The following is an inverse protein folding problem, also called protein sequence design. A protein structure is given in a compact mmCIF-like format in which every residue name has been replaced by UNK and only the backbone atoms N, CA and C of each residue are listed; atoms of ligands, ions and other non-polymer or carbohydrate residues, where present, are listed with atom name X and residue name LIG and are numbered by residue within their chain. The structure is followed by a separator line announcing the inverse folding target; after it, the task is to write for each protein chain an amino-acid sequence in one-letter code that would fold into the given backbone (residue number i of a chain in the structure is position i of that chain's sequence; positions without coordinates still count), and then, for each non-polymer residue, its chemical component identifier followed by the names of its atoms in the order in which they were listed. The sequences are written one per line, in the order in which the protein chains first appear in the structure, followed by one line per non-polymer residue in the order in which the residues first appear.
data_IF_573932017012
#
_entry.id   IF_573932017012
#
_cell.length_a   1.000
_cell.length_b   1.000
_cell.length_c   1.000
_cell.angle_alpha   90.00
_cell.angle_beta   90.00
_cell.angle_gamma   90.00
#
_symmetry.space_group_name_H-M   'P 1'
#
loop_
_entity.id
_entity.type
_entity.pdbx_description
1 polymer ?
#
# COMPACT_ATOMS: atom_id res chain seq x y z
N UNK A 1 -38.97 29.63 78.86
CA UNK A 1 -39.42 30.52 78.06
C UNK A 1 -39.26 29.95 76.90
N UNK A 2 -41.06 29.77 76.34
CA UNK A 2 -40.44 29.72 74.63
C UNK A 2 -42.01 30.79 73.95
N UNK A 3 -41.44 32.25 73.67
CA UNK A 3 -41.99 33.23 72.71
C UNK A 3 -42.57 32.65 71.47
N UNK A 4 -43.88 32.32 71.79
CA UNK A 4 -45.08 33.37 70.92
C UNK A 4 -44.44 33.59 69.25
N UNK A 5 -45.22 33.07 68.02
CA UNK A 5 -46.07 34.04 67.36
C UNK A 5 -47.36 32.99 66.57
N UNK A 6 -47.70 34.29 66.39
CA UNK A 6 -49.83 34.07 65.81
C UNK A 6 -49.73 33.97 64.25
N UNK A 7 -50.39 34.43 63.72
CA UNK A 7 -51.17 35.06 62.70
C UNK A 7 -51.49 33.88 61.61
N UNK A 8 -52.83 33.54 61.29
CA UNK A 8 -54.15 33.70 60.99
C UNK A 8 -54.07 33.14 59.41
N UNK A 9 -55.19 32.15 58.94
CA UNK A 9 -56.18 31.67 57.58
C UNK A 9 -56.28 32.91 57.14
N UNK A 10 -57.10 33.04 56.26
CA UNK A 10 -57.98 33.01 55.15
C UNK A 10 -57.87 34.37 54.26
N UNK A 11 -57.89 33.57 52.67
CA UNK A 11 -59.03 34.63 51.85
C UNK A 11 -58.07 34.12 50.33
N UNK A 12 -58.40 33.85 49.41
CA UNK A 12 -59.88 33.38 49.07
C UNK A 12 -59.54 33.15 47.25
N UNK A 13 -60.79 32.94 46.53
CA UNK A 13 -60.75 31.94 45.09
C UNK A 13 -61.16 33.78 44.84
N UNK A 14 -60.13 34.40 43.52
CA UNK A 14 -60.22 35.06 42.38
C UNK A 14 -59.67 34.51 41.37
N UNK A 15 -60.53 34.28 40.33
CA UNK A 15 -59.95 33.71 39.02
C UNK A 15 -60.27 35.11 38.24
N UNK A 16 -58.97 35.36 37.31
CA UNK A 16 -59.09 36.52 36.37
C UNK A 16 -57.85 36.75 36.40
N UNK A 17 -56.79 36.78 35.43
CA UNK A 17 -55.99 37.29 34.02
C UNK A 17 -55.72 36.33 33.46
N UNK A 18 -56.09 36.07 31.92
CA UNK A 18 -55.27 35.95 31.23
C UNK A 18 -54.19 36.92 30.69
N UNK A 19 -52.70 36.12 30.61
CA UNK A 19 -51.76 36.94 30.26
C UNK A 19 -50.44 35.93 30.11
N UNK A 20 -50.21 35.43 29.16
CA UNK A 20 -48.86 35.25 28.51
C UNK A 20 -47.93 34.89 28.81
N UNK A 21 -47.48 33.13 29.20
CA UNK A 21 -46.34 32.84 29.05
C UNK A 21 -46.02 32.08 28.35
N UNK A 22 -45.54 32.32 27.19
CA UNK A 22 -44.95 31.36 26.05
C UNK A 22 -44.12 30.82 26.96
N UNK A 23 -43.18 29.47 26.75
CA UNK A 23 -41.92 29.42 26.73
C UNK A 23 -41.67 28.00 27.82
N UNK A 24 -42.15 26.89 27.59
CA UNK A 24 -42.04 25.52 28.20
C UNK A 24 -41.59 24.66 26.44
N UNK A 25 -40.15 25.42 25.63
CA UNK A 25 -39.17 24.39 25.07
C UNK A 25 -38.57 23.75 25.84
N UNK A 26 -38.80 23.04 26.55
CA UNK A 26 -38.25 22.18 27.70
C UNK A 26 -37.50 21.42 26.43
N UNK A 27 -36.17 22.12 26.01
CA UNK A 27 -35.20 21.75 25.36
C UNK A 27 -34.41 20.50 26.16
N UNK A 28 -34.32 19.13 25.92
CA UNK A 28 -33.97 18.58 26.38
C UNK A 28 -32.15 18.63 25.48
N UNK A 29 -31.84 19.57 26.28
CA UNK A 29 -30.52 19.35 26.03
C UNK A 29 -29.99 17.88 26.12
N UNK A 30 -30.22 16.61 25.09
CA UNK A 30 -29.38 15.72 25.60
C UNK A 30 -27.95 16.05 25.32
N UNK A 31 -27.17 16.16 26.76
CA UNK A 31 -25.57 16.05 26.48
C UNK A 31 -25.14 15.28 26.08
N UNK A 32 -25.07 14.45 25.06
CA UNK A 32 -24.20 13.13 24.23
C UNK A 32 -23.10 13.44 24.40
N UNK A 33 -22.17 13.25 25.71
CA UNK A 33 -20.74 13.11 25.99
C UNK A 33 -20.35 12.47 25.18
N UNK A 34 -19.55 12.67 24.12
CA UNK A 34 -18.42 12.04 23.48
C UNK A 34 -16.98 12.20 24.12
N UNK A 35 -17.13 11.14 24.68
CA UNK A 35 -15.86 10.74 24.76
C UNK A 35 -14.77 9.80 23.90
N UNK A 36 -13.75 11.20 23.43
CA UNK A 36 -12.70 9.83 23.03
C UNK A 36 -11.46 9.74 23.96
N UNK A 37 -11.67 8.23 23.75
CA UNK A 37 -10.42 8.15 24.49
C UNK A 37 -9.87 7.41 23.43
N UNK A 38 -8.16 7.81 23.34
CA UNK A 38 -6.94 7.11 22.91
C UNK A 38 -6.91 5.99 23.47
N UNK A 39 -6.42 4.69 22.22
CA UNK A 39 -5.84 3.68 22.84
C UNK A 39 -5.04 3.17 22.27
N UNK A 40 -3.82 2.61 23.18
CA UNK A 40 -3.14 1.92 22.67
C UNK A 40 -3.55 1.09 21.13
N UNK A 41 -2.74 1.17 19.75
CA UNK A 41 -2.68 0.36 18.94
C UNK A 41 -3.33 -1.09 18.95
N UNK A 42 -2.96 -1.45 19.94
CA UNK A 42 -3.38 -3.14 20.48
C UNK A 42 -5.08 -3.29 20.76
N UNK A 43 -5.45 -2.01 21.39
CA UNK A 43 -7.32 -2.03 21.73
C UNK A 43 -7.59 -1.17 21.43
N UNK A 44 -7.24 -0.24 19.90
CA UNK A 44 -7.57 0.35 18.84
C UNK A 44 -8.76 -0.83 18.09
N UNK A 45 -10.36 0.05 17.53
CA UNK A 45 -11.27 -0.50 16.86
C UNK A 45 -10.87 -0.71 15.77
N UNK A 46 -9.68 -0.40 14.96
CA UNK A 46 -9.03 -0.66 13.77
C UNK A 46 -7.68 -0.64 14.33
N UNK A 47 -7.35 -1.45 13.67
CA UNK A 47 -5.84 -2.01 13.74
C UNK A 47 -4.85 -1.27 12.61
N UNK A 48 -3.98 -0.69 13.55
CA UNK A 48 -2.40 -0.15 12.19
C UNK A 48 -1.54 -1.17 12.18
N UNK A 49 -1.36 -1.73 11.18
CA UNK A 49 0.45 -2.15 11.63
C UNK A 49 1.26 -1.79 9.78
N UNK A 50 2.17 -0.90 9.97
CA UNK A 50 3.21 -0.53 9.21
C UNK A 50 4.49 -1.00 9.76
N UNK A 51 5.70 -1.49 9.20
CA UNK A 51 7.05 -2.06 9.45
C UNK A 51 7.53 -1.78 8.45
N UNK A 52 9.37 -1.86 8.65
CA UNK A 52 10.08 -1.33 7.59
C UNK A 52 10.37 -2.20 6.74
N UNK A 53 10.82 -2.01 5.58
CA UNK A 53 10.50 -2.99 4.02
C UNK A 53 11.77 -2.62 3.84
N UNK A 54 12.21 -3.50 3.00
CA UNK A 54 13.76 -3.75 1.82
C UNK A 54 13.35 -3.97 0.28
N UNK A 55 13.66 -2.92 -0.37
CA UNK A 55 13.25 -3.04 -1.72
C UNK A 55 14.98 -3.52 -2.69
N UNK A 56 14.78 -4.28 -3.80
CA UNK A 56 13.24 -5.10 -4.01
C UNK A 56 12.89 -5.91 -3.76
N UNK A 57 12.66 -6.45 -2.07
CA UNK A 57 11.81 -7.16 -2.29
C UNK A 57 10.89 -7.47 -2.06
N UNK A 58 9.87 -8.35 -2.74
CA UNK A 58 8.50 -8.75 -2.86
C UNK A 58 8.42 -9.48 -1.61
N UNK A 59 7.35 -9.69 -0.72
CA UNK A 59 6.92 -10.82 -0.34
C UNK A 59 5.99 -11.61 -0.98
N UNK A 60 5.08 -10.65 -1.50
CA UNK A 60 3.76 -11.49 -2.41
C UNK A 60 4.14 -11.56 -4.04
N UNK A 61 4.93 -11.01 -4.44
CA UNK A 61 5.44 -11.18 -5.65
C UNK A 61 4.34 -10.93 -6.82
N UNK A 62 3.89 -9.44 -6.42
CA UNK A 62 2.97 -8.74 -7.09
C UNK A 62 3.22 -7.69 -7.59
N UNK A 63 4.61 -7.32 -7.55
CA UNK A 63 5.42 -6.57 -8.06
C UNK A 63 5.11 -4.88 -7.10
N UNK A 64 4.63 -5.08 -6.23
CA UNK A 64 4.14 -3.87 -4.98
C UNK A 64 4.95 -3.96 -3.99
N UNK A 65 5.00 -2.81 -2.91
CA UNK A 65 4.92 -2.81 -1.61
C UNK A 65 4.18 -2.73 -0.67
N UNK A 66 4.03 -3.75 0.16
CA UNK A 66 2.91 -3.47 1.60
C UNK A 66 3.57 -2.39 2.35
N UNK A 67 2.53 -1.49 2.12
CA UNK A 67 2.83 0.06 3.03
C UNK A 67 2.51 -0.75 4.44
N UNK A 68 1.00 -0.67 4.58
CA UNK A 68 0.15 -0.42 5.71
C UNK A 68 -0.74 -1.85 5.74
N UNK A 69 -1.10 -2.57 6.67
CA UNK A 69 -1.97 -3.22 6.99
C UNK A 69 -3.00 -2.93 7.96
N UNK A 70 -4.39 -2.28 7.65
CA UNK A 70 -5.32 -2.20 8.54
C UNK A 70 -6.41 -3.35 8.59
N UNK A 71 -6.52 -3.60 10.07
CA UNK A 71 -7.57 -4.48 10.70
C UNK A 71 -9.24 -4.63 11.39
N UNK A 72 -10.01 -4.58 10.72
CA UNK A 72 -10.98 -4.45 11.50
C UNK A 72 -11.41 -5.28 12.57
N UNK A 73 -11.17 -4.17 13.56
CA UNK A 73 -11.79 -4.76 15.14
C UNK A 73 -13.08 -4.33 15.71
N UNK A 74 -14.11 -3.61 14.46
CA UNK A 74 -15.30 -3.18 14.80
C UNK A 74 -16.48 -4.12 14.91
N UNK A 75 -17.71 -4.17 15.32
CA UNK A 75 -18.53 -5.69 15.21
C UNK A 75 -18.92 -5.33 13.34
N UNK A 76 -18.99 -4.19 12.79
CA UNK A 76 -19.42 -4.17 11.74
C UNK A 76 -18.57 -4.14 10.81
N UNK A 77 -19.08 -4.00 9.32
CA UNK A 77 -17.86 -3.92 8.17
C UNK A 77 -17.48 -2.80 7.73
N UNK A 78 -16.06 -2.47 7.74
CA UNK A 78 -16.06 -0.97 6.98
C UNK A 78 -14.70 -1.53 5.74
N UNK A 79 -14.66 -0.01 5.47
CA UNK A 79 -13.92 -0.05 3.71
C UNK A 79 -12.79 1.32 4.37
N UNK A 80 -11.88 0.87 3.44
CA UNK A 80 -11.06 2.05 3.54
C UNK A 80 -11.35 3.08 2.07
N UNK A 81 -11.89 3.97 2.58
CA UNK A 81 -12.02 5.68 1.79
C UNK A 81 -11.22 6.28 1.31
N UNK A 82 -10.04 6.56 1.94
CA UNK A 82 -8.96 7.67 1.68
C UNK A 82 -7.73 7.20 2.18
N UNK A 83 -6.51 7.57 1.31
CA UNK A 83 -5.34 6.83 1.76
C UNK A 83 -4.62 8.27 1.24
N UNK A 84 -3.73 8.72 2.30
CA UNK A 84 -2.89 10.17 1.94
C UNK A 84 -1.76 9.87 2.32
N UNK A 85 -0.88 9.79 1.56
CA UNK A 85 0.52 10.09 1.82
C UNK A 85 1.21 11.12 2.16
N UNK A 86 1.69 10.68 3.46
CA UNK A 86 2.76 12.21 4.49
C UNK A 86 4.03 12.38 3.60
N UNK A 87 5.29 12.51 4.84
CA UNK A 87 6.50 12.49 4.06
C UNK A 87 6.96 10.78 3.62
N UNK A 88 7.60 11.00 2.55
CA UNK A 88 8.33 10.02 1.56
C UNK A 88 7.09 9.81 0.61
N UNK A 89 6.33 10.45 0.40
CA UNK A 89 5.53 10.39 -0.92
C UNK A 89 5.88 9.97 -2.42
N UNK A 90 7.17 11.11 -2.45
CA UNK A 90 7.70 11.20 -3.36
C UNK A 90 8.25 9.81 -4.08
N UNK A 91 9.26 8.64 -3.06
CA UNK A 91 8.97 7.65 -3.72
C UNK A 91 8.49 6.41 -4.02
N UNK A 92 7.14 6.97 -3.72
CA UNK A 92 5.82 6.07 -4.03
C UNK A 92 5.17 6.36 -5.08
N UNK A 93 5.10 5.69 -5.98
CA UNK A 93 3.83 5.40 -7.47
C UNK A 93 2.91 4.10 -6.71
N UNK A 94 1.73 4.69 -7.99
CA UNK A 94 0.26 3.65 -8.24
C UNK A 94 -0.04 3.32 -7.06
N UNK A 95 -0.20 3.50 -5.64
CA UNK A 95 -0.76 3.69 -4.27
C UNK A 95 -2.04 2.65 -4.35
N UNK A 96 -2.06 1.93 -4.13
CA UNK A 96 -3.38 0.88 -4.55
C UNK A 96 -4.05 0.78 -3.37
N UNK A 97 -5.41 0.65 -2.78
CA UNK A 97 -5.60 0.43 -1.42
C UNK A 97 -7.53 -0.37 -1.59
N UNK A 98 -7.86 -1.40 -1.12
CA UNK A 98 -8.95 -2.13 -1.50
C UNK A 98 -10.19 -1.49 -1.34
N UNK A 99 -10.98 -1.07 -1.89
CA UNK A 99 -12.34 -0.12 -1.10
C UNK A 99 -13.53 -0.82 -0.99
N UNK A 100 -13.53 -2.67 -1.22
CA UNK A 100 -14.06 -3.63 -0.57
C UNK A 100 -14.31 -3.60 0.78
N UNK A 101 -15.13 -3.74 1.18
CA UNK A 101 -15.83 -4.26 2.62
C UNK A 101 -15.19 -4.87 3.40
N UNK A 102 -14.59 -4.89 4.58
CA UNK A 102 -14.11 -5.89 5.23
C UNK A 102 -14.71 -6.21 6.51
N UNK A 103 -15.33 -7.65 6.83
CA UNK A 103 -16.03 -7.76 8.09
C UNK A 103 -15.28 -7.90 9.16
N UNK A 104 -15.58 -8.21 10.47
CA UNK A 104 -15.14 -7.89 11.85
C UNK A 104 -13.66 -9.10 11.80
N UNK A 105 -12.38 -9.09 12.17
CA UNK A 105 -11.12 -9.55 12.30
C UNK A 105 -10.63 -9.47 10.51
N UNK A 106 -11.22 -9.01 9.75
CA UNK A 106 -10.66 -9.10 8.21
C UNK A 106 -9.67 -8.23 8.13
N UNK A 107 -9.30 -8.17 7.38
CA UNK A 107 -7.82 -7.67 6.87
C UNK A 107 -7.40 -7.18 5.55
N UNK A 108 -6.87 -5.56 5.91
CA UNK A 108 -6.76 -5.03 4.09
C UNK A 108 -5.67 -4.57 4.48
N UNK A 109 -4.87 -4.84 2.86
CA UNK A 109 -3.14 -4.18 2.63
C UNK A 109 -3.66 -2.65 1.91
N UNK A 110 -2.57 -1.98 1.98
CA UNK A 110 -2.18 -1.20 0.77
C UNK A 110 -1.02 -1.34 0.51
N UNK A 111 -0.77 -1.57 -1.00
CA UNK A 111 0.62 -1.31 -1.23
C UNK A 111 0.61 -0.30 -2.82
N UNK A 112 1.93 -0.51 -3.09
CA UNK A 112 2.45 0.99 -3.66
C UNK A 112 3.74 0.23 -4.35
N UNK A 113 3.84 0.67 -5.67
CA UNK A 113 5.46 0.90 -6.13
C UNK A 113 6.13 1.92 -5.93
N UNK A 114 7.77 1.14 -5.40
CA UNK A 114 8.79 1.79 -5.01
C UNK A 114 9.41 2.21 -6.11
N UNK A 115 9.42 3.89 -6.74
CA UNK A 115 9.92 4.63 -7.02
C UNK A 115 11.02 5.83 -6.60
N UNK A 116 12.21 6.34 -7.75
CA UNK A 116 13.20 6.76 -6.95
C UNK A 116 14.06 6.86 -6.09
N UNK A 117 14.47 6.03 -5.51
CA UNK A 117 15.26 5.51 -4.39
C UNK A 117 16.75 5.29 -4.56
N UNK A 118 17.88 6.04 -3.87
CA UNK A 118 18.95 5.60 -4.93
C UNK A 118 19.54 4.48 -3.85
N UNK A 119 20.55 3.23 -4.91
CA UNK A 119 20.70 2.11 -3.99
C UNK A 119 21.59 2.47 -2.97
N UNK A 120 21.12 2.10 -1.61
CA UNK A 120 21.98 2.00 -0.88
C UNK A 120 21.20 3.23 0.45
N UNK A 121 19.99 3.99 0.07
CA UNK A 121 19.37 4.74 0.66
C UNK A 121 18.36 4.77 1.18
N UNK A 122 17.73 5.30 2.49
CA UNK A 122 16.88 5.04 3.12
C UNK A 122 15.96 6.42 3.11
N UNK A 123 14.15 6.05 3.06
CA UNK A 123 13.52 7.24 3.34
C UNK A 123 12.36 6.51 4.24
N UNK A 124 12.14 7.57 5.30
CA UNK A 124 10.71 7.29 5.95
C UNK A 124 9.65 7.79 5.07
N UNK A 125 8.59 6.81 5.59
CA UNK A 125 6.88 6.92 5.00
C UNK A 125 5.90 7.15 5.70
N UNK A 126 5.53 7.96 5.73
CA UNK A 126 4.28 8.44 6.78
C UNK A 126 2.48 7.69 5.42
N UNK A 127 1.84 7.36 6.38
CA UNK A 127 0.90 6.56 5.32
C UNK A 127 -0.52 6.95 6.36
N UNK A 128 -1.05 7.56 5.89
CA UNK A 128 -2.90 8.30 6.84
C UNK A 128 -3.83 7.40 6.25
N UNK A 129 -4.42 6.78 6.56
CA UNK A 129 -5.86 5.74 6.30
C UNK A 129 -7.44 6.32 6.76
N UNK A 130 -8.01 6.67 6.31
CA UNK A 130 -9.52 7.12 6.52
C UNK A 130 -10.60 5.60 6.19
N UNK A 131 -10.71 5.24 6.82
CA UNK A 131 -11.56 3.87 7.25
C UNK A 131 -13.54 4.51 7.73
N UNK A 132 -14.17 3.88 6.93
CA UNK A 132 -16.10 4.23 7.10
C UNK A 132 -16.32 3.06 7.30
N UNK A 133 -17.42 2.84 8.57
CA UNK A 133 -18.50 1.71 8.33
C UNK A 133 -19.78 2.05 7.80
N UNK A 134 -19.62 0.64 7.35
CA UNK A 134 -20.82 0.54 5.61
C UNK A 134 -22.50 1.00 6.05
N UNK A 135 -22.49 0.47 7.35
CA UNK A 135 -23.90 0.51 8.40
C UNK A 135 -23.95 1.12 9.39
N UNK A 136 -23.22 1.45 9.60
CA UNK A 136 -22.64 1.81 10.96
C UNK A 136 -22.59 3.44 11.67
N UNK A 137 -22.64 4.32 10.69
CA UNK A 137 -22.06 5.76 10.88
C UNK A 137 -21.24 6.38 12.09
N UNK A 138 -19.64 4.70 12.12
CA UNK A 138 -18.37 5.27 12.08
C UNK A 138 -17.45 5.54 11.25
N UNK A 139 -16.56 6.53 11.77
CA UNK A 139 -15.76 6.99 10.86
C UNK A 139 -14.25 6.81 12.10
N UNK A 140 -13.31 6.61 10.91
CA UNK A 140 -11.83 7.06 12.18
C UNK A 140 -10.81 6.53 10.98
N UNK A 141 -9.80 7.97 11.09
CA UNK A 141 -9.25 8.24 10.93
C UNK A 141 -7.52 7.85 11.63
N UNK A 142 -6.44 7.08 10.87
CA UNK A 142 -5.50 6.62 11.50
C UNK A 142 -4.29 7.49 10.49
N UNK A 143 -3.87 8.30 11.49
CA UNK A 143 -2.64 8.97 11.12
C UNK A 143 -1.52 8.37 11.35
N UNK A 144 -0.52 8.44 10.46
CA UNK A 144 0.64 7.56 10.14
C UNK A 144 1.36 8.49 10.64
N UNK A 145 1.67 9.75 11.11
CA UNK A 145 2.83 10.97 11.46
C UNK A 145 3.15 10.88 13.04
N UNK A 146 2.70 9.17 13.57
CA UNK A 146 2.85 9.06 14.87
C UNK A 146 4.21 8.01 14.70
N UNK A 147 5.05 8.47 15.91
CA UNK A 147 6.44 7.68 15.96
C UNK A 147 6.39 5.83 15.95
N UNK A 148 5.26 5.54 16.27
CA UNK A 148 5.09 4.27 16.29
C UNK A 148 4.49 3.54 14.85
N UNK A 149 4.17 4.44 13.88
CA UNK A 149 3.67 4.47 12.69
C UNK A 149 4.10 4.61 11.29
N UNK A 150 5.17 5.27 11.41
CA UNK A 150 6.10 5.48 10.58
C UNK A 150 7.05 4.37 9.81
N UNK A 151 7.33 3.97 9.14
CA UNK A 151 8.14 2.85 8.53
C UNK A 151 9.50 3.31 7.65
N UNK A 152 10.46 2.90 7.67
CA UNK A 152 11.32 3.04 6.71
C UNK A 152 11.62 2.23 5.64
N UNK A 153 11.44 2.46 4.27
CA UNK A 153 11.96 1.91 3.29
C UNK A 153 13.44 1.87 2.96
N UNK A 154 14.11 1.07 2.56
CA UNK A 154 15.42 0.84 2.70
C UNK A 154 15.78 -0.01 1.17
N UNK A 155 16.29 1.01 0.06
CA UNK A 155 16.92 0.01 -0.75
C UNK A 155 18.73 -0.45 -0.94
N UNK A 156 18.27 -1.75 -1.24
CA UNK A 156 19.58 -2.36 -1.10
C UNK A 156 20.62 -1.81 -2.20
N UNK A 157 22.23 -1.77 -1.14
CA UNK A 157 22.98 -1.48 -1.97
C UNK A 157 23.55 -2.40 -3.05
N UNK A 158 23.58 -1.62 -4.20
CA UNK A 158 24.04 -2.24 -5.05
C UNK A 158 25.49 -3.28 -5.31
N UNK A 159 25.26 -5.02 -5.77
CA UNK A 159 26.38 -5.50 -5.58
C UNK A 159 27.39 -5.43 -6.68
N UNK A 160 27.00 -4.77 -7.57
CA UNK A 160 27.84 -3.90 -8.58
C UNK A 160 28.11 -2.55 -8.95
N UNK A 161 29.15 -2.19 -9.57
CA UNK A 161 29.59 -0.92 -9.51
C UNK A 161 28.84 -0.25 -10.72
N UNK A 162 28.15 0.24 -10.05
CA UNK A 162 26.93 0.87 -11.02
C UNK A 162 26.05 0.18 -12.39
N UNK A 163 24.96 -0.09 -11.74
CA UNK A 163 24.30 -1.02 -11.82
C UNK A 163 23.60 -0.32 -12.59
N UNK A 164 23.00 -1.11 -13.89
CA UNK A 164 22.12 -0.89 -15.14
C UNK A 164 21.16 -1.42 -15.30
N UNK A 165 20.66 -1.75 -14.41
CA UNK A 165 19.44 -3.05 -14.58
C UNK A 165 18.96 -3.36 -13.06
N UNK A 166 17.71 -2.84 -12.76
CA UNK A 166 17.08 -3.16 -11.82
C UNK A 166 16.12 -4.44 -12.10
N UNK A 167 16.02 -5.53 -11.33
CA UNK A 167 14.56 -6.48 -11.03
C UNK A 167 13.91 -6.59 -10.36
N UNK A 168 12.54 -6.46 -10.44
CA UNK A 168 11.18 -6.34 -9.42
C UNK A 168 10.44 -7.80 -9.35
N UNK A 169 9.81 -7.58 -8.37
CA UNK A 169 8.75 -8.83 -8.43
C UNK A 169 7.72 -8.64 -9.27
N UNK A 170 6.89 -9.61 -9.36
CA UNK A 170 6.15 -10.08 -10.37
C UNK A 170 6.88 -10.54 -12.01
N UNK A 171 7.96 -9.97 -11.79
CA UNK A 171 8.74 -10.12 -13.09
C UNK A 171 9.27 -9.12 -13.55
N UNK A 172 9.14 -8.28 -13.42
CA UNK A 172 9.63 -6.53 -13.92
C UNK A 172 10.71 -6.33 -13.91
N UNK A 173 11.01 -5.47 -14.57
CA UNK A 173 12.88 -4.70 -14.38
C UNK A 173 12.33 -3.28 -14.80
N UNK A 174 14.02 -2.79 -14.60
CA UNK A 174 13.98 -1.19 -15.19
C UNK A 174 15.07 -0.93 -15.46
N UNK A 175 15.59 -0.27 -16.56
CA UNK A 175 16.94 -0.05 -16.61
C UNK A 175 17.29 1.78 -16.34
N UNK A 176 18.32 1.65 -15.00
CA UNK A 176 18.71 2.64 -14.39
C UNK A 176 19.67 3.35 -14.81
N UNK A 177 19.23 4.73 -14.65
CA UNK A 177 20.02 6.03 -15.20
C UNK A 177 18.96 7.11 -15.13
N UNK A 178 19.50 7.93 -16.37
CA UNK A 178 19.03 9.17 -16.85
C UNK A 178 17.92 8.67 -17.89
N UNK A 179 16.52 10.06 -17.68
CA UNK A 179 15.44 9.47 -18.60
C UNK A 179 15.85 9.75 -20.24
N UNK A 180 15.48 8.83 -20.93
CA UNK A 180 16.09 8.70 -22.44
C UNK A 180 14.65 7.37 -22.65
N UNK A 181 14.84 7.74 -23.95
CA UNK A 181 14.49 6.42 -24.79
C UNK A 181 15.20 5.27 -25.35
N UNK A 182 15.55 3.99 -24.66
CA UNK A 182 16.81 3.66 -25.19
C UNK A 182 16.46 1.77 -25.68
N UNK A 183 17.34 1.46 -26.59
CA UNK A 183 17.01 0.03 -27.38
C UNK A 183 17.46 -1.07 -26.52
N UNK A 184 16.75 -2.17 -26.03
CA UNK A 184 17.06 -3.26 -25.64
C UNK A 184 16.53 -4.36 -26.15
N UNK A 185 17.30 -5.48 -25.94
CA UNK A 185 16.74 -6.55 -25.60
C UNK A 185 15.90 -7.38 -24.20
N UNK A 186 14.91 -8.20 -24.36
CA UNK A 186 14.41 -8.09 -22.86
C UNK A 186 14.42 -10.09 -23.28
N UNK A 187 14.73 -10.72 -22.09
CA UNK A 187 14.62 -12.28 -22.22
C UNK A 187 13.56 -12.65 -20.81
N UNK A 188 12.46 -13.44 -21.65
CA UNK A 188 11.53 -13.77 -20.63
C UNK A 188 11.36 -15.32 -20.64
N UNK A 189 10.47 -15.53 -19.37
CA UNK A 189 10.20 -17.08 -19.43
C UNK A 189 8.76 -17.42 -19.06
N UNK A 190 7.81 -18.13 -19.82
CA UNK A 190 6.43 -17.85 -20.10
C UNK A 190 6.06 -19.17 -19.23
N UNK A 191 5.37 -19.34 -18.22
CA UNK A 191 4.68 -19.99 -17.49
C UNK A 191 3.76 -21.09 -18.16
N UNK A 192 3.92 -22.39 -18.42
CA UNK A 192 2.88 -23.33 -18.97
C UNK A 192 2.87 -23.48 -20.90
N UNK A 193 3.84 -23.05 -21.10
CA UNK A 193 4.52 -23.53 -22.34
C UNK A 193 5.35 -24.89 -22.40
N UNK A 194 3.76 -26.14 -22.24
CA UNK A 194 3.89 -27.36 -22.73
C UNK A 194 5.06 -27.66 -23.61
N UNK A 195 5.87 -27.88 -23.60
CA UNK A 195 7.28 -28.32 -24.68
C UNK A 195 8.55 -27.78 -25.36
N UNK A 196 8.36 -26.81 -24.43
CA UNK A 196 9.50 -25.70 -24.68
C UNK A 196 9.65 -24.27 -23.33
N UNK A 197 10.01 -24.72 -22.50
CA UNK A 197 10.38 -24.07 -20.92
C UNK A 197 11.66 -23.44 -21.23
N UNK A 198 11.73 -22.64 -21.98
CA UNK A 198 12.94 -22.06 -23.06
C UNK A 198 12.70 -20.32 -22.98
N UNK A 199 14.20 -19.69 -22.47
CA UNK A 199 13.94 -18.80 -22.77
C UNK A 199 13.73 -17.85 -23.88
N UNK A 200 12.35 -16.94 -24.02
CA UNK A 200 12.25 -16.28 -24.97
C UNK A 200 13.29 -15.00 -25.10
N UNK A 201 13.25 -14.44 -26.21
CA UNK A 201 13.93 -12.93 -26.60
C UNK A 201 13.25 -12.12 -27.42
N UNK A 202 13.01 -10.76 -27.06
CA UNK A 202 12.17 -9.88 -27.76
C UNK A 202 13.36 -9.04 -28.47
N UNK A 203 13.99 -8.95 -29.60
CA UNK A 203 15.33 -8.45 -30.01
C UNK A 203 14.99 -6.58 -30.31
N UNK A 204 15.76 -5.46 -29.95
CA UNK A 204 15.63 -3.96 -30.11
C UNK A 204 14.31 -3.95 -30.21
N UNK A 205 14.00 -3.77 -28.61
CA UNK A 205 12.82 -3.25 -27.99
C UNK A 205 13.32 -1.76 -27.86
N UNK A 206 12.21 -0.67 -28.19
CA UNK A 206 12.28 0.68 -28.20
C UNK A 206 11.92 1.34 -26.25
N UNK A 207 12.29 1.36 -25.36
CA UNK A 207 11.85 1.87 -24.14
C UNK A 207 11.96 3.06 -23.24
N UNK A 208 11.32 3.90 -22.77
CA UNK A 208 11.72 5.08 -21.77
C UNK A 208 12.51 4.18 -20.53
N UNK A 209 13.34 4.55 -20.02
CA UNK A 209 14.44 4.01 -19.13
C UNK A 209 13.37 4.83 -17.69
N UNK A 210 13.19 5.90 -17.80
CA UNK A 210 12.27 6.18 -16.01
C UNK A 210 10.86 5.29 -15.70
N UNK A 211 10.36 3.90 -16.79
CA UNK A 211 8.97 3.29 -17.03
C UNK A 211 10.15 1.99 -16.70
N UNK A 212 8.85 1.04 -16.28
CA UNK A 212 9.20 -0.33 -15.90
C UNK A 212 9.28 -0.84 -17.27
N UNK A 213 9.67 -1.68 -17.64
CA UNK A 213 9.46 -2.37 -18.82
C UNK A 213 8.33 -3.16 -18.54
N UNK A 214 7.55 -3.96 -18.20
CA UNK A 214 6.34 -4.64 -18.85
C UNK A 214 5.85 -3.79 -19.06
N UNK A 215 5.52 -2.71 -18.68
CA UNK A 215 4.24 -1.53 -18.86
C UNK A 215 4.62 -1.21 -20.10
N UNK A 216 5.83 -1.52 -21.08
CA UNK A 216 6.01 -0.82 -22.64
C UNK A 216 5.99 -2.14 -23.67
N UNK A 217 6.57 -3.34 -22.85
CA UNK A 217 6.65 -4.63 -24.09
C UNK A 217 5.12 -4.83 -24.42
N UNK A 218 5.16 -4.73 -25.96
CA UNK A 218 4.51 -5.46 -26.79
C UNK A 218 3.92 -6.70 -26.68
N UNK A 219 3.99 -7.57 -26.20
CA UNK A 219 3.37 -9.04 -26.41
C UNK A 219 3.50 -9.87 -24.99
N UNK A 220 4.27 -9.52 -23.86
CA UNK A 220 4.01 -9.25 -22.50
C UNK A 220 2.91 -8.78 -22.49
N UNK A 221 1.74 -9.64 -22.05
CA UNK A 221 0.45 -8.36 -21.15
C UNK A 221 0.25 -7.51 -20.17
N UNK A 222 0.95 -6.43 -20.67
CA UNK A 222 0.37 -5.74 -19.78
C UNK A 222 -0.76 -4.26 -20.20
N UNK A 223 -2.16 -4.94 -20.24
CA UNK A 223 -2.76 -4.06 -20.11
C UNK A 223 -3.48 -3.56 -18.62
N UNK A 224 -3.69 -2.44 -18.29
CA UNK A 224 -3.77 -1.85 -17.44
C UNK A 224 -5.30 -2.24 -17.10
N UNK A 225 -5.04 -2.42 -15.72
CA UNK A 225 -6.51 -2.81 -14.72
C UNK A 225 -6.32 -4.18 -14.02
N UNK A 226 -6.39 -4.20 -12.99
CA UNK A 226 -5.77 -5.38 -11.71
C UNK A 226 -6.86 -6.86 -12.57
N UNK A 227 -5.74 -8.03 -12.64
CA UNK A 227 -6.05 -9.02 -12.44
C UNK A 227 -5.27 -10.18 -13.38
N UNK A 228 -3.98 -10.07 -12.50
CA UNK A 228 -2.74 -10.81 -13.04
C UNK A 228 -3.07 -12.37 -13.76
N UNK A 229 -2.80 -12.34 -15.10
CA UNK A 229 -2.06 -13.56 -15.52
C UNK A 229 -1.90 -13.20 -17.23
N UNK A 230 -0.67 -13.26 -17.44
CA UNK A 230 0.25 -13.82 -18.24
C UNK A 230 1.44 -13.36 -17.85
N UNK A 231 1.62 -14.62 -16.98
CA UNK A 231 3.12 -14.68 -16.29
C UNK A 231 4.41 -14.74 -16.67
N UNK A 232 4.69 -13.85 -17.95
CA UNK A 232 5.97 -13.96 -18.02
C UNK A 232 6.89 -13.60 -17.05
N UNK A 233 7.91 -14.32 -17.01
CA UNK A 233 8.95 -13.29 -16.28
C UNK A 233 9.80 -12.45 -16.88
N UNK A 234 10.45 -11.89 -16.54
CA UNK A 234 11.82 -11.35 -17.28
C UNK A 234 12.69 -11.47 -16.89
N UNK A 235 13.88 -12.43 -17.10
CA UNK A 235 15.07 -12.93 -16.85
C UNK A 235 16.37 -12.29 -17.21
N UNK A 236 16.14 -11.55 -18.14
CA UNK A 236 17.42 -11.23 -18.59
C UNK A 236 17.36 -9.48 -18.96
N UNK A 237 17.91 -8.51 -19.39
CA UNK A 237 18.02 -7.51 -19.86
C UNK A 237 19.00 -7.29 -20.70
N UNK A 238 18.97 -7.26 -21.95
CA UNK A 238 20.14 -6.51 -22.80
C UNK A 238 20.29 -5.27 -23.27
N UNK A 239 21.45 -4.91 -22.76
CA UNK A 239 22.17 -3.16 -22.68
C UNK A 239 23.14 -2.65 -23.44
N UNK A 240 23.41 -1.91 -24.16
CA UNK A 240 24.59 -1.55 -24.54
C UNK A 240 25.75 -2.94 -24.87
N UNK A 241 24.92 -3.89 -25.42
CA UNK A 241 25.59 -5.25 -25.99
C UNK A 241 26.40 -6.28 -24.53
N UNK A 242 25.63 -5.63 -23.20
CA UNK A 242 25.83 -6.17 -21.97
C UNK A 242 24.81 -7.05 -21.73
N UNK A 243 24.38 -8.28 -21.07
CA UNK A 243 23.71 -8.39 -20.54
C UNK A 243 23.62 -9.14 -19.12
N UNK A 244 22.07 -8.12 -18.67
CA UNK A 244 22.12 -8.07 -17.00
C UNK A 244 21.72 -9.17 -16.69
N UNK A 245 21.69 -10.31 -16.21
CA UNK A 245 20.58 -11.22 -15.42
C UNK A 245 20.04 -11.65 -14.38
N UNK A 246 18.75 -11.54 -14.22
CA UNK A 246 17.83 -11.58 -12.81
C UNK A 246 18.86 -12.31 -11.79
N UNK A 247 19.80 -11.77 -10.87
CA UNK A 247 20.42 -12.31 -9.55
C UNK A 247 20.07 -13.49 -8.99
N UNK A 248 18.87 -13.67 -8.81
CA UNK A 248 18.53 -15.30 -8.42
C UNK A 248 17.94 -16.18 -9.73
N UNK A 249 18.66 -16.09 -11.06
CA UNK A 249 17.90 -16.73 -12.16
C UNK A 249 18.87 -18.37 -12.20
N UNK A 250 18.57 -19.32 -12.20
CA UNK A 250 19.33 -20.68 -12.21
C UNK A 250 18.97 -21.01 -13.97
N UNK A 251 20.04 -21.40 -14.33
CA UNK A 251 19.97 -22.26 -15.49
C UNK A 251 19.77 -23.98 -15.34
N UNK A 252 19.75 -24.33 -14.34
CA UNK A 252 19.37 -25.68 -14.23
C UNK A 252 18.08 -25.69 -13.51
N UNK A 253 17.61 -24.91 -12.60
CA UNK A 253 15.96 -24.85 -12.77
C UNK A 253 15.31 -24.43 -13.58
N UNK A 254 16.10 -23.65 -14.76
CA UNK A 254 15.17 -22.95 -15.68
C UNK A 254 14.29 -21.84 -15.23
N UNK A 255 14.82 -20.82 -14.43
CA UNK A 255 14.00 -20.38 -13.43
C UNK A 255 14.53 -19.41 -12.39
N UNK A 256 13.84 -18.69 -11.54
CA UNK A 256 14.29 -17.86 -10.15
C UNK A 256 14.21 -19.18 -9.24
N UNK A 257 15.10 -19.55 -8.42
CA UNK A 257 15.91 -20.12 -7.49
C UNK A 257 14.92 -19.62 -6.03
N UNK A 258 14.44 -18.70 -6.07
CA UNK A 258 13.42 -18.62 -4.94
C UNK A 258 12.11 -17.11 -5.57
N UNK A 259 11.17 -17.19 -4.44
CA UNK A 259 10.11 -16.40 -4.67
C UNK A 259 11.19 -15.13 -5.41
N UNK A 260 9.86 -14.36 -6.64
CA UNK A 260 10.88 -13.35 -7.19
C UNK A 260 11.25 -12.27 -6.30
N UNK A 261 12.27 -11.78 -5.31
CA UNK A 261 12.45 -10.80 -4.41
C UNK A 261 13.49 -9.98 -5.10
N UNK A 262 13.35 -10.00 -6.99
CA UNK A 262 14.15 -8.78 -7.44
C UNK A 262 15.56 -8.75 -7.60
N UNK A 263 15.98 -7.70 -7.32
CA UNK A 263 17.77 -7.77 -7.08
C UNK A 263 18.18 -6.53 -8.44
N UNK A 264 19.35 -6.27 -8.33
CA UNK A 264 20.73 -5.53 -9.64
C UNK A 264 20.66 -6.70 -10.25
N UNK A 265 20.76 -6.33 -11.77
CA UNK A 265 21.09 -7.70 -12.64
C UNK A 265 22.97 -7.43 -12.79
N UNK A 266 22.90 -8.77 -12.92
CA UNK A 266 24.18 -9.72 -12.82
C UNK A 266 24.77 -9.19 -14.08
N UNK A 267 25.92 -8.65 -14.59
CA UNK A 267 26.53 -8.42 -16.32
C UNK A 267 27.13 -9.96 -16.41
N UNK A 268 26.56 -9.99 -17.43
CA UNK A 268 26.83 -11.32 -17.89
C UNK A 268 27.37 -11.09 -19.82
N UNK A 269 28.35 -12.27 -20.09
CA UNK A 269 28.44 -12.27 -21.44
C UNK A 269 27.63 -12.94 -22.03
N UNK A 270 26.77 -14.05 -21.73
CA UNK A 270 26.51 -15.26 -22.24
C UNK A 270 24.52 -14.82 -21.88
N UNK A 271 23.48 -15.13 -22.74
CA UNK A 271 22.11 -15.03 -22.52
C UNK A 271 21.98 -15.99 -21.68
N UNK A 272 21.10 -15.81 -20.59
CA UNK A 272 20.81 -16.70 -19.62
C UNK A 272 19.86 -18.19 -21.00
N UNK A 273 20.31 -19.22 -20.33
CA UNK A 273 20.05 -20.36 -21.04
C UNK A 273 19.28 -21.91 -20.30
N UNK A 274 18.08 -22.78 -20.39
CA UNK A 274 17.80 -23.93 -19.79
C UNK A 274 18.84 -24.68 -20.32
N UNK A 275 19.26 -25.29 -19.07
CA UNK A 275 19.99 -26.86 -19.17
C UNK A 275 19.75 -27.73 -20.05
N UNK A 276 19.75 -28.62 -20.97
CA UNK A 276 19.23 -29.56 -21.58
C UNK A 276 19.67 -30.73 -20.66
N UNK A 277 18.74 -31.30 -19.89
CA UNK A 277 19.50 -32.51 -18.91
C UNK A 277 19.47 -33.73 -20.39
#
# INVERSE_FOLDING_TARGET
MKRRHLILLFGGASSGALSVGTGAFSSAEAKRGVSVGVADDDSAFVGYVASDRTVPEDENDDGTLDLVTVTNRFRNEITVTEVELGDGDDVLADVYFPEEAFETGGKRTITATVDGIDPGDTVDVEVTVTVEGVDAGVAARLFGDAETRRFTITREAASVEDPAVEFFGAGNAEVLGEDRTETIDVYYTSPGQSGDGGVTVDEGVEIETEDKLRGQLSGVSGNGNGNGSNGDTIVAVGLDGTIYVHPQWSDDECGLVQSNEGGFGIPSDDPPTCEAD
#
